data_IF_685279628027
#
_entry.id   IF_685279628027
#
_cell.length_a   1.000
_cell.length_b   1.000
_cell.length_c   1.000
_cell.angle_alpha   90.00
_cell.angle_beta   90.00
_cell.angle_gamma   90.00
#
_symmetry.space_group_name_H-M   'P 1'
#
loop_
_entity.id
_entity.type
_entity.pdbx_description
1 polymer ?
#
# COMPACT_ATOMS: atom_id res chain seq x y z
N UNK A 1 44.11 -1.50 56.42
CA UNK A 1 43.14 -0.25 56.36
C UNK A 1 41.72 -0.34 57.32
N UNK A 2 41.52 0.41 58.81
CA UNK A 2 40.76 0.27 59.72
C UNK A 2 39.10 0.57 58.77
N UNK A 3 37.87 -0.38 58.74
CA UNK A 3 36.74 -0.26 58.23
C UNK A 3 36.71 0.76 59.69
N UNK A 4 35.34 1.86 59.62
CA UNK A 4 34.61 2.73 60.21
C UNK A 4 33.61 2.78 60.39
N UNK A 5 32.80 2.51 61.39
CA UNK A 5 30.95 2.72 61.13
C UNK A 5 30.93 3.44 60.04
N UNK A 6 31.34 5.04 59.69
CA UNK A 6 30.75 5.94 58.93
C UNK A 6 30.92 5.48 57.70
N UNK A 7 32.21 4.41 57.42
CA UNK A 7 32.48 3.69 55.73
C UNK A 7 31.47 2.65 55.76
N UNK A 8 31.29 1.64 56.57
CA UNK A 8 29.99 0.74 56.70
C UNK A 8 28.78 1.30 56.45
N UNK A 9 28.18 1.96 57.29
CA UNK A 9 26.96 2.86 57.26
C UNK A 9 27.01 3.67 55.37
N UNK A 10 27.51 4.32 55.13
CA UNK A 10 27.96 4.75 53.95
C UNK A 10 27.82 3.87 52.62
N UNK A 11 28.56 2.73 53.12
CA UNK A 11 28.34 1.29 51.86
C UNK A 11 27.15 1.08 52.26
N UNK A 12 26.56 0.62 53.14
CA UNK A 12 25.20 0.02 53.49
C UNK A 12 24.03 1.21 52.67
N UNK A 13 23.92 2.67 52.49
CA UNK A 13 23.61 3.59 52.16
C UNK A 13 23.23 3.31 50.65
N UNK A 14 24.77 3.46 49.76
CA UNK A 14 24.98 3.04 49.06
C UNK A 14 24.82 1.98 48.37
N UNK A 15 24.93 0.95 48.67
CA UNK A 15 23.73 -0.23 48.54
C UNK A 15 22.25 -0.43 48.51
N UNK A 16 21.31 0.75 48.97
CA UNK A 16 20.10 0.58 49.22
C UNK A 16 20.07 1.05 48.27
N UNK A 17 20.20 2.65 47.73
CA UNK A 17 20.45 3.56 46.84
C UNK A 17 20.15 2.85 45.37
N UNK A 18 21.15 2.07 45.15
CA UNK A 18 21.74 0.57 44.17
C UNK A 18 20.19 -0.24 43.84
N UNK A 19 19.89 -0.33 45.23
CA UNK A 19 18.74 -1.44 45.28
C UNK A 19 17.13 -0.59 44.27
N UNK A 20 17.11 0.21 45.25
CA UNK A 20 15.89 1.27 44.63
C UNK A 20 15.72 1.77 43.12
N UNK A 21 17.21 1.68 42.69
CA UNK A 21 17.32 2.15 41.73
C UNK A 21 16.97 1.44 40.49
N UNK A 22 17.59 0.09 40.61
CA UNK A 22 17.11 -1.44 40.62
C UNK A 22 15.69 -1.84 39.93
N UNK A 23 15.14 -1.65 41.64
CA UNK A 23 14.04 -1.36 41.68
C UNK A 23 12.99 -0.28 40.77
N UNK A 24 13.24 0.79 40.26
CA UNK A 24 12.63 1.34 39.65
C UNK A 24 13.05 1.03 38.16
N UNK A 25 13.96 0.43 37.80
CA UNK A 25 14.02 -0.10 36.24
C UNK A 25 13.29 -1.13 35.79
N UNK A 26 12.91 -2.55 36.99
CA UNK A 26 12.14 -3.14 36.99
C UNK A 26 10.55 -2.66 36.48
N UNK A 27 10.06 -1.65 37.38
CA UNK A 27 8.94 -1.14 37.45
C UNK A 27 8.69 -0.32 36.13
N UNK A 28 9.88 0.10 35.47
CA UNK A 28 9.62 1.14 34.40
C UNK A 28 9.65 -0.18 33.30
N UNK A 29 10.59 -1.33 33.18
CA UNK A 29 9.90 -2.12 32.55
C UNK A 29 8.67 -3.27 32.46
N UNK A 30 8.22 -2.62 33.62
CA UNK A 30 6.65 -3.64 33.81
C UNK A 30 5.37 -2.95 33.35
N UNK A 31 6.04 -1.40 33.93
CA UNK A 31 5.08 -0.41 33.02
C UNK A 31 5.19 0.13 31.64
N UNK A 32 6.16 -0.32 30.80
CA UNK A 32 6.44 -0.17 29.36
C UNK A 32 6.80 -1.53 28.64
N UNK A 33 6.53 -2.65 29.41
CA UNK A 33 6.42 -3.98 28.57
C UNK A 33 7.92 -4.00 27.98
N UNK A 34 8.75 -3.01 27.54
CA UNK A 34 10.11 -3.17 26.88
C UNK A 34 11.08 -3.37 27.73
N UNK A 35 12.24 -3.91 27.25
CA UNK A 35 13.33 -4.27 27.73
C UNK A 35 14.26 -2.96 28.36
N UNK A 36 14.47 -2.11 27.23
CA UNK A 36 15.12 -0.53 27.03
C UNK A 36 14.10 0.59 27.27
N UNK A 37 14.25 1.26 28.05
CA UNK A 37 13.58 2.71 28.04
C UNK A 37 14.37 3.71 27.90
N UNK A 38 15.97 3.67 27.76
CA UNK A 38 16.51 4.47 27.58
C UNK A 38 18.02 4.09 26.61
N UNK A 39 18.35 4.33 25.20
CA UNK A 39 20.14 4.04 24.90
C UNK A 39 20.52 4.03 25.45
N UNK A 40 20.94 4.69 26.99
CA UNK A 40 21.74 4.23 27.55
C UNK A 40 21.74 3.21 28.55
N UNK A 41 20.20 2.55 28.52
CA UNK A 41 20.56 1.13 29.17
C UNK A 41 21.11 0.24 28.40
N UNK A 42 20.89 0.32 27.14
CA UNK A 42 21.88 -1.07 26.55
C UNK A 42 22.20 -0.42 24.61
N UNK A 43 22.90 0.48 24.34
CA UNK A 43 23.20 1.01 23.53
C UNK A 43 22.99 0.02 22.13
N UNK A 44 23.20 -1.17 22.40
CA UNK A 44 23.51 -2.36 21.33
C UNK A 44 21.58 -2.49 20.90
N UNK A 45 21.32 -2.48 22.11
CA UNK A 45 19.82 -3.11 21.71
C UNK A 45 18.69 -2.14 21.06
N UNK A 46 19.13 -0.74 21.93
CA UNK A 46 18.60 0.38 21.36
C UNK A 46 19.28 0.47 19.27
N UNK A 47 20.52 0.84 19.19
CA UNK A 47 20.59 0.81 18.11
C UNK A 47 20.24 -0.54 16.63
N UNK A 48 19.78 -1.79 17.27
CA UNK A 48 19.38 -2.57 16.85
C UNK A 48 17.65 -2.30 16.70
N UNK A 49 17.20 -1.86 17.50
CA UNK A 49 16.16 -1.66 17.66
C UNK A 49 15.53 -0.05 16.62
N UNK A 50 16.41 1.01 16.44
CA UNK A 50 15.81 1.56 15.55
C UNK A 50 16.06 1.17 13.82
N UNK A 51 17.16 0.57 13.64
CA UNK A 51 17.18 -0.51 12.42
C UNK A 51 16.05 -0.91 12.18
N UNK A 52 15.77 -1.73 13.01
CA UNK A 52 14.26 -2.85 12.79
C UNK A 52 12.97 -1.88 12.58
N UNK A 53 13.03 -0.97 13.26
CA UNK A 53 11.86 -0.11 13.17
C UNK A 53 12.08 0.94 11.70
N UNK A 54 13.12 1.01 11.22
CA UNK A 54 12.95 1.75 10.01
C UNK A 54 12.74 0.36 8.88
N UNK A 55 13.15 -0.31 9.24
CA UNK A 55 12.88 -1.68 8.49
C UNK A 55 10.92 -1.88 8.42
N UNK A 56 10.75 -1.90 9.47
CA UNK A 56 9.19 -2.33 9.65
C UNK A 56 8.32 -0.80 8.93
N UNK A 57 8.78 0.39 9.26
CA UNK A 57 8.15 1.35 8.62
C UNK A 57 8.50 1.17 7.05
N UNK A 58 9.30 0.99 6.69
CA UNK A 58 9.48 1.24 5.13
C UNK A 58 8.87 -0.53 4.76
N UNK A 59 8.98 -1.49 5.67
CA UNK A 59 7.58 -2.31 4.71
C UNK A 59 6.60 -2.26 4.99
N UNK A 60 6.04 -1.55 6.01
CA UNK A 60 4.35 -0.64 6.07
C UNK A 60 4.13 0.25 4.99
N UNK A 61 4.96 0.89 4.69
CA UNK A 61 5.06 1.74 3.21
C UNK A 61 4.49 0.96 2.23
N UNK A 62 5.55 -0.19 1.93
CA UNK A 62 5.72 -0.99 0.83
C UNK A 62 4.19 -1.66 0.69
N UNK A 63 3.24 -2.00 1.81
CA UNK A 63 1.97 -2.40 1.95
C UNK A 63 1.05 -1.38 1.16
N UNK A 64 1.01 -0.15 2.37
CA UNK A 64 0.33 1.29 1.65
C UNK A 64 0.46 1.65 -0.31
N UNK A 65 1.26 1.00 -0.17
CA UNK A 65 1.86 1.42 -1.76
C UNK A 65 1.51 0.43 -2.75
N UNK A 66 0.99 -1.11 -2.09
CA UNK A 66 0.56 -1.82 -2.88
C UNK A 66 -0.73 -1.75 -2.78
N UNK A 67 -1.73 -1.59 -1.96
CA UNK A 67 -2.96 -1.08 -1.81
C UNK A 67 -3.38 -0.25 -2.48
N UNK A 68 -2.47 0.68 -3.08
CA UNK A 68 -2.49 1.96 -3.62
C UNK A 68 -2.54 1.57 -5.41
N UNK A 69 -1.58 0.50 -5.22
CA UNK A 69 -1.74 -0.09 -6.48
C UNK A 69 -2.90 -0.84 -7.12
N UNK A 70 -2.73 -1.79 -6.47
CA UNK A 70 -4.37 -2.48 -6.38
C UNK A 70 -5.14 -1.60 -6.96
N UNK A 71 -5.91 -0.54 -5.90
CA UNK A 71 -7.18 -0.26 -6.04
C UNK A 71 -6.81 0.96 -7.65
N UNK A 72 -5.82 1.11 -8.62
CA UNK A 72 -5.47 1.43 -9.59
C UNK A 72 -5.58 0.31 -10.27
N UNK A 73 -4.73 -0.84 -10.40
CA UNK A 73 -5.06 -1.73 -11.59
C UNK A 73 -6.70 -2.50 -11.31
N UNK A 74 -6.96 -2.60 -9.99
CA UNK A 74 -8.66 -3.09 -9.90
C UNK A 74 -9.84 -2.11 -10.60
N UNK A 75 -9.55 -0.61 -10.66
CA UNK A 75 -10.22 -0.08 -11.59
C UNK A 75 -10.15 0.41 -12.54
N UNK A 76 -8.72 -0.05 -13.42
CA UNK A 76 -8.45 0.26 -14.58
C UNK A 76 -8.63 -1.36 -15.43
N UNK A 77 -8.66 -2.26 -15.03
CA UNK A 77 -9.89 -3.57 -15.23
C UNK A 77 -10.59 -3.41 -15.45
N UNK A 78 -11.76 -2.45 -14.60
CA UNK A 78 -13.12 -2.58 -14.52
C UNK A 78 -13.05 -1.50 -15.51
N UNK A 79 -12.66 -0.13 -15.87
CA UNK A 79 -12.70 0.42 -16.86
C UNK A 79 -12.68 -0.01 -18.31
N UNK A 80 -10.98 -1.25 -18.19
CA UNK A 80 -11.16 -1.65 -19.52
C UNK A 80 -12.06 -3.22 -20.28
N UNK A 81 -12.97 -3.63 -18.96
CA UNK A 81 -14.30 -4.39 -19.24
C UNK A 81 -15.58 -3.59 -19.19
N UNK A 82 -15.68 -2.56 -19.42
CA UNK A 82 -16.69 -1.92 -19.44
C UNK A 82 -16.65 -1.65 -21.03
N UNK A 83 -15.65 -1.00 -21.16
CA UNK A 83 -14.68 -0.97 -22.60
C UNK A 83 -15.34 -1.75 -23.70
N UNK A 84 -14.33 -2.96 -22.57
CA UNK A 84 -14.88 -4.19 -23.71
C UNK A 84 -15.97 -4.91 -24.20
N UNK A 85 -17.15 -4.65 -23.42
CA UNK A 85 -18.38 -4.52 -23.45
C UNK A 85 -19.18 -4.01 -24.35
N UNK A 86 -18.99 -2.70 -24.08
CA UNK A 86 -18.86 -1.54 -25.37
C UNK A 86 -18.80 -2.01 -26.88
N UNK A 87 -17.20 -2.07 -26.74
CA UNK A 87 -16.98 -2.68 -28.08
C UNK A 87 -17.57 -4.06 -28.49
N UNK A 88 -17.81 -4.80 -27.96
CA UNK A 88 -18.62 -6.11 -28.26
C UNK A 88 -20.25 -5.74 -28.58
N UNK A 89 -20.81 -5.04 -28.34
CA UNK A 89 -22.10 -4.58 -28.67
C UNK A 89 -22.24 -3.60 -29.58
N UNK A 90 -21.06 -2.95 -30.27
CA UNK A 90 -21.01 -2.15 -31.33
C UNK A 90 -20.39 -2.81 -31.99
N UNK A 91 -20.05 -4.36 -32.18
CA UNK A 91 -19.38 -5.26 -33.05
C UNK A 91 -20.79 -6.08 -33.43
N UNK A 92 -21.54 -6.32 -32.51
CA UNK A 92 -23.47 -7.41 -32.55
C UNK A 92 -24.00 -6.04 -33.58
N UNK A 93 -24.34 -4.88 -33.21
CA UNK A 93 -25.06 -3.78 -33.94
C UNK A 93 -24.32 -3.64 -35.50
N UNK A 94 -22.85 -4.02 -35.53
CA UNK A 94 -22.49 -3.60 -37.07
C UNK A 94 -22.42 -4.90 -37.96
N UNK A 95 -22.64 -5.86 -37.27
CA UNK A 95 -23.10 -7.59 -37.83
C UNK A 95 -24.03 -7.69 -38.14
N UNK A 96 -25.39 -7.17 -37.39
CA UNK A 96 -26.77 -6.46 -37.81
C UNK A 96 -27.11 -5.56 -38.79
N UNK A 97 -25.84 -4.22 -38.72
CA UNK A 97 -26.18 -3.93 -39.90
C UNK A 97 -25.99 -4.40 -41.03
N UNK A 98 -24.58 -5.03 -41.37
CA UNK A 98 -24.11 -5.16 -42.28
C UNK A 98 -25.04 -6.45 -43.43
N UNK A 99 -26.15 -6.81 -42.59
CA UNK A 99 -27.27 -7.73 -43.12
C UNK A 99 -28.31 -6.70 -44.10
N UNK A 100 -28.34 -7.49 -45.47
CA UNK A 100 -28.34 -6.52 -46.41
C UNK A 100 -30.19 -6.34 -46.87
N UNK A 101 -30.93 -6.75 -45.52
CA UNK A 101 -32.33 -6.59 -45.41
C UNK A 101 -32.91 -5.53 -44.60
N UNK A 102 -31.63 -4.71 -43.80
CA UNK A 102 -32.17 -3.40 -43.43
C UNK A 102 -32.53 -2.31 -43.99
N UNK A 103 -33.53 -1.46 -43.51
CA UNK A 103 -33.86 -0.42 -44.63
C UNK A 103 -32.86 0.82 -43.90
N UNK A 104 -32.83 1.91 -44.39
CA UNK A 104 -32.31 3.34 -44.37
C UNK A 104 -32.72 3.81 -43.30
N UNK A 105 -33.98 3.76 -42.37
CA UNK A 105 -34.17 4.17 -41.01
C UNK A 105 -33.89 3.15 -40.24
N UNK A 106 -33.90 1.85 -40.31
CA UNK A 106 -33.00 0.75 -39.22
C UNK A 106 -31.98 0.80 -39.33
N UNK A 107 -30.63 1.34 -40.45
CA UNK A 107 -29.65 1.65 -40.19
C UNK A 107 -29.29 3.13 -39.42
N UNK A 108 -30.46 3.71 -39.63
CA UNK A 108 -29.92 5.45 -38.70
C UNK A 108 -30.37 4.92 -37.16
N UNK A 109 -31.33 3.80 -36.70
CA UNK A 109 -31.76 3.81 -35.62
C UNK A 109 -30.30 2.66 -34.96
N UNK A 110 -29.84 2.56 -35.15
CA UNK A 110 -28.34 1.34 -35.22
C UNK A 110 -27.40 2.19 -34.90
N UNK A 111 -27.04 3.26 -35.96
CA UNK A 111 -26.47 4.47 -35.70
C UNK A 111 -26.44 5.55 -34.54
N UNK A 112 -27.77 5.60 -33.95
CA UNK A 112 -28.07 6.66 -32.44
C UNK A 112 -27.63 5.50 -31.61
N UNK A 113 -27.75 4.17 -31.40
CA UNK A 113 -27.07 3.55 -30.22
C UNK A 113 -26.15 3.60 -30.57
N UNK A 114 -25.03 3.37 -31.54
CA UNK A 114 -23.46 3.56 -31.95
C UNK A 114 -23.33 4.71 -31.15
N UNK A 115 -24.08 5.79 -31.22
CA UNK A 115 -23.36 7.06 -30.54
C UNK A 115 -23.79 6.57 -29.21
N UNK A 116 -24.73 6.73 -28.38
CA UNK A 116 -24.43 6.41 -27.24
C UNK A 116 -23.68 5.54 -26.30
N UNK A 117 -23.08 4.14 -27.26
CA UNK A 117 -22.18 3.50 -26.81
C UNK A 117 -20.82 4.24 -26.93
N UNK A 118 -20.61 4.86 -27.73
CA UNK A 118 -19.39 6.23 -28.02
C UNK A 118 -19.27 7.16 -26.75
N UNK A 119 -20.38 7.53 -26.63
CA UNK A 119 -20.61 8.50 -25.21
C UNK A 119 -20.13 7.70 -23.99
N UNK A 120 -20.57 6.21 -23.61
CA UNK A 120 -20.42 5.32 -22.48
C UNK A 120 -19.12 5.09 -22.55
N UNK A 121 -18.23 4.90 -23.82
CA UNK A 121 -17.12 4.68 -23.94
C UNK A 121 -16.31 5.47 -23.85
N UNK A 122 -16.18 7.33 -23.67
CA UNK A 122 -15.53 8.19 -23.49
C UNK A 122 -16.10 8.24 -21.67
N UNK A 123 -17.30 8.09 -21.48
CA UNK A 123 -17.22 7.69 -20.11
C UNK A 123 -16.41 6.45 -19.24
N UNK A 124 -16.01 5.62 -19.76
CA UNK A 124 -15.26 4.68 -19.02
C UNK A 124 -13.66 5.48 -19.60
N UNK A 125 -13.17 5.69 -20.37
CA UNK A 125 -12.16 6.41 -20.52
C UNK A 125 -11.81 7.44 -19.70
N UNK A 126 -12.91 8.63 -18.92
CA UNK A 126 -12.66 9.02 -17.88
C UNK A 126 -13.02 8.70 -16.43
N UNK A 127 -12.84 7.44 -16.25
CA UNK A 127 -13.01 7.11 -14.72
C UNK A 127 -11.80 7.26 -14.21
N UNK A 128 -12.58 7.58 -12.94
CA UNK A 128 -11.46 8.19 -11.45
C UNK A 128 -11.75 7.67 -10.43
N UNK A 129 -10.32 7.69 -9.88
CA UNK A 129 -9.96 6.90 -8.86
C UNK A 129 -9.63 8.23 -7.74
N UNK A 130 -10.51 8.45 -6.50
CA UNK A 130 -9.70 9.48 -5.50
C UNK A 130 -9.95 10.92 -6.65
N UNK A 131 -10.21 10.99 -7.21
CA UNK A 131 -10.36 12.49 -8.11
C UNK A 131 -9.29 12.52 -9.03
N UNK A 132 -8.67 11.53 -9.32
CA UNK A 132 -7.53 11.47 -10.30
C UNK A 132 -8.27 10.70 -11.52
N UNK A 133 -7.96 10.66 -12.61
CA UNK A 133 -7.85 10.01 -13.99
C UNK A 133 -6.97 8.96 -13.98
N UNK A 134 -7.27 7.89 -14.10
CA UNK A 134 -6.38 6.19 -14.05
C UNK A 134 -6.21 6.39 -15.60
N UNK A 135 -6.55 6.98 -16.44
CA UNK A 135 -6.38 6.56 -17.98
C UNK A 135 -5.00 8.08 -18.42
N UNK A 136 -4.92 8.71 -17.89
CA UNK A 136 -3.98 9.75 -18.18
C UNK A 136 -2.52 10.13 -17.80
N UNK A 137 -1.87 8.96 -17.81
CA UNK A 137 -0.76 8.93 -17.37
C UNK A 137 -0.31 9.48 -16.26
N UNK A 138 0.35 10.16 -16.03
CA UNK A 138 1.45 11.06 -15.24
C UNK A 138 0.27 12.26 -14.93
N UNK A 139 -0.34 12.61 -16.05
CA UNK A 139 -1.27 14.02 -15.96
C UNK A 139 -2.86 13.40 -14.77
N UNK A 140 -2.41 13.15 -13.90
CA UNK A 140 -3.46 12.61 -13.13
C UNK A 140 -4.89 13.49 -13.09
N UNK A 141 -4.96 14.52 -13.05
CA UNK A 141 -5.80 15.67 -13.06
C UNK A 141 -6.23 16.30 -14.19
N UNK A 142 -5.82 16.15 -15.32
CA UNK A 142 -6.70 16.33 -16.64
C UNK A 142 -7.47 15.04 -17.34
N UNK A 143 -8.95 15.30 -18.18
CA UNK A 143 -9.59 13.86 -18.51
C UNK A 143 -8.80 13.65 -19.94
N UNK A 144 -8.48 12.63 -20.04
CA UNK A 144 -7.62 11.58 -21.03
C UNK A 144 -8.28 12.16 -22.13
N UNK A 145 -9.92 11.45 -22.33
CA UNK A 145 -11.13 11.92 -23.72
C UNK A 145 -11.81 13.36 -23.56
N UNK A 146 -11.97 14.55 -24.05
CA UNK A 146 -12.46 15.46 -24.17
C UNK A 146 -13.40 15.44 -25.49
N UNK A 147 -14.78 15.13 -24.96
CA UNK A 147 -15.99 15.75 -26.30
C UNK A 147 -16.15 17.10 -26.69
N UNK A 148 -15.38 17.08 -27.40
CA UNK A 148 -15.89 18.75 -28.32
C UNK A 148 -17.26 18.58 -28.57
N UNK A 149 -17.23 19.73 -28.92
CA UNK A 149 -19.16 20.33 -29.13
C UNK A 149 -19.39 19.78 -30.66
N UNK A 150 -18.45 19.66 -31.64
CA UNK A 150 -18.44 19.46 -32.90
C UNK A 150 -18.65 17.71 -32.83
N UNK A 151 -18.48 16.68 -31.97
CA UNK A 151 -18.81 15.45 -31.68
C UNK A 151 -17.20 14.55 -31.93
N UNK A 152 -16.23 15.60 -32.09
CA UNK A 152 -14.84 14.94 -32.04
C UNK A 152 -14.33 14.39 -30.78
N UNK A 153 -13.86 13.45 -30.91
CA UNK A 153 -12.60 13.44 -29.38
C UNK A 153 -11.51 13.71 -29.64
N UNK A 154 -11.29 14.17 -29.01
CA UNK A 154 -9.69 14.65 -28.58
C UNK A 154 -9.44 14.18 -27.33
N UNK A 155 -8.18 13.25 -27.56
CA UNK A 155 -7.63 12.50 -26.90
C UNK A 155 -5.85 12.84 -26.15
N UNK A 156 -6.62 13.64 -25.15
CA UNK A 156 -4.78 13.94 -24.77
C UNK A 156 -3.82 12.82 -23.38
N UNK A 157 -3.21 11.85 -23.95
CA UNK A 157 -2.98 11.08 -23.08
C UNK A 157 -1.05 11.02 -22.73
N UNK A 158 -0.83 11.01 -21.85
CA UNK A 158 0.25 11.54 -21.17
C UNK A 158 1.07 9.41 -21.42
N UNK A 159 1.86 8.98 -22.08
CA UNK A 159 2.69 7.85 -22.15
C UNK A 159 3.41 7.37 -20.57
N UNK A 160 3.72 8.46 -20.16
CA UNK A 160 4.74 8.26 -19.10
C UNK A 160 4.71 7.00 -18.03
N UNK A 161 5.35 5.86 -17.53
CA UNK A 161 4.57 4.58 -16.75
C UNK A 161 4.53 5.33 -15.42
N UNK A 162 3.81 5.40 -15.27
CA UNK A 162 3.70 5.89 -13.31
C UNK A 162 4.09 4.45 -12.74
N UNK A 163 5.35 4.31 -11.93
CA UNK A 163 5.52 3.49 -11.19
C UNK A 163 5.89 4.18 -9.93
N UNK A 164 5.65 2.75 -9.04
CA UNK A 164 5.69 2.47 -7.60
C UNK A 164 6.53 1.57 -7.13
N UNK A 165 7.29 1.80 -6.43
CA UNK A 165 7.95 1.26 -5.46
C UNK A 165 7.27 -0.01 -4.60
N UNK A 166 6.58 -0.84 -5.11
CA UNK A 166 6.22 -1.80 -4.06
C UNK A 166 7.10 -2.89 -3.22
N UNK A 167 8.00 -2.23 -3.36
CA UNK A 167 9.07 -3.65 -2.49
C UNK A 167 10.67 -2.70 -2.38
N UNK A 168 11.52 -3.32 -1.98
CA UNK A 168 12.84 -3.07 -1.73
C UNK A 168 13.49 -3.06 -3.14
N UNK A 169 14.07 -1.79 -4.12
CA UNK A 169 14.26 -2.27 -5.50
C UNK A 169 13.44 -2.90 -6.57
N UNK A 170 12.30 -2.60 -6.11
CA UNK A 170 10.82 -3.31 -7.55
C UNK A 170 10.02 -2.76 -7.25
N UNK A 171 10.52 -1.47 -8.93
CA UNK A 171 9.36 -0.92 -8.74
C UNK A 171 8.28 -1.79 -10.04
N UNK A 172 6.74 -1.29 -9.99
CA UNK A 172 5.56 -1.53 -10.82
C UNK A 172 5.29 -1.05 -11.35
N UNK A 173 5.01 -0.72 -12.61
CA UNK A 173 4.13 0.06 -13.39
C UNK A 173 2.58 -0.30 -13.32
N UNK A 174 1.99 0.90 -12.52
CA UNK A 174 0.68 0.90 -12.04
C UNK A 174 -0.28 1.28 -12.79
N UNK A 175 0.26 2.32 -13.58
CA UNK A 175 -1.02 2.29 -14.96
C UNK A 175 -0.47 1.69 -16.42
N UNK A 176 -2.08 1.54 -16.90
CA UNK A 176 -2.07 0.76 -17.96
C UNK A 176 -1.65 1.85 -19.49
N UNK A 177 -0.83 1.11 -20.53
CA UNK A 177 -1.19 2.34 -21.69
C UNK A 177 -2.58 2.65 -22.24
N UNK A 178 -2.95 4.20 -21.98
CA UNK A 178 -4.02 4.14 -22.53
C UNK A 178 -4.39 4.52 -23.88
N UNK A 179 -3.14 4.38 -24.88
CA UNK A 179 -3.00 4.82 -25.95
C UNK A 179 -3.51 3.18 -26.88
N UNK A 180 -3.37 2.54 -25.88
CA UNK A 180 -3.65 0.83 -26.41
C UNK A 180 -5.13 0.52 -26.05
N UNK A 181 -5.89 1.00 -25.56
CA UNK A 181 -6.80 1.00 -24.78
C UNK A 181 -8.03 1.65 -25.32
N UNK A 182 -7.89 3.11 -25.19
CA UNK A 182 -9.02 4.40 -25.85
C UNK A 182 -8.04 5.14 -26.30
N UNK A 183 -7.37 5.03 -27.87
CA UNK A 183 -6.70 5.72 -28.79
C UNK A 183 -7.88 6.20 -29.25
N UNK A 184 -7.17 7.55 -29.82
CA UNK A 184 -7.47 8.56 -30.80
C UNK A 184 -8.41 7.75 -31.86
N UNK A 185 -7.39 6.38 -32.65
CA UNK A 185 -7.87 6.09 -33.87
C UNK A 185 -9.12 5.01 -33.15
N UNK A 186 -9.34 4.67 -32.37
CA UNK A 186 -10.50 4.01 -31.70
C UNK A 186 -11.88 4.93 -31.62
N UNK A 187 -11.82 6.10 -31.43
CA UNK A 187 -12.83 6.83 -31.43
C UNK A 187 -13.17 7.41 -32.52
N UNK A 188 -11.87 7.49 -33.77
CA UNK A 188 -12.27 7.72 -35.14
C UNK A 188 -12.65 6.51 -36.29
N UNK A 189 -12.06 5.44 -35.72
CA UNK A 189 -13.48 4.12 -36.24
C UNK A 189 -14.66 4.36 -35.91
N UNK A 190 -15.21 4.91 -34.65
CA UNK A 190 -16.76 4.53 -33.97
C UNK A 190 -17.19 5.36 -34.86
N UNK A 191 -16.71 7.18 -34.92
CA UNK A 191 -17.26 7.84 -35.57
C UNK A 191 -17.37 7.83 -37.19
N UNK A 192 -16.48 7.03 -37.82
CA UNK A 192 -16.75 6.31 -38.79
C UNK A 192 -17.63 5.59 -39.46
N UNK A 193 -17.84 4.77 -38.03
CA UNK A 193 -19.23 3.71 -37.83
C UNK A 193 -20.48 4.41 -38.16
N UNK A 194 -20.30 5.51 -37.07
CA UNK A 194 -21.64 6.24 -37.28
C UNK A 194 -22.13 7.48 -38.28
N UNK A 195 -21.18 7.22 -39.05
CA UNK A 195 -21.19 7.92 -40.50
C UNK A 195 -21.94 7.36 -41.77
N UNK A 196 -20.76 6.25 -41.59
CA UNK A 196 -21.24 5.08 -42.29
C UNK A 196 -23.01 4.70 -42.81
N UNK A 197 -23.16 4.51 -41.24
CA UNK A 197 -25.07 4.21 -40.59
C UNK A 197 -25.54 5.09 -40.92
N UNK A 198 -25.33 6.56 -40.52
CA UNK A 198 -26.48 7.50 -41.03
C UNK A 198 -26.38 7.76 -42.29
N UNK A 199 -25.54 7.47 -42.99
CA UNK A 199 -25.40 8.07 -44.58
C UNK A 199 -26.18 6.78 -45.22
N UNK A 200 -27.09 5.64 -45.09
CA UNK A 200 -27.29 4.90 -44.94
C UNK A 200 -26.49 3.88 -46.11
N UNK A 201 -25.40 3.94 -46.38
CA UNK A 201 -24.19 3.51 -46.99
C UNK A 201 -23.55 2.47 -46.46
N UNK A 202 -23.86 0.76 -46.72
CA UNK A 202 -23.19 -0.38 -46.15
C UNK A 202 -22.14 -0.85 -46.74
N UNK A 203 -21.41 -0.12 -47.78
CA UNK A 203 -20.37 -0.24 -48.40
C UNK A 203 -19.30 0.23 -47.81
N UNK A 204 -18.15 -0.76 -47.26
CA UNK A 204 -17.17 -1.09 -45.82
C UNK A 204 -17.22 -0.80 -45.12
N UNK A 205 -18.34 -1.41 -44.44
CA UNK A 205 -18.48 -1.81 -42.88
C UNK A 205 -17.30 -2.93 -42.59
N UNK A 206 -17.28 -3.75 -43.80
CA UNK A 206 -16.57 -4.66 -43.28
C UNK A 206 -14.95 -4.31 -42.78
N UNK A 207 -14.56 -3.14 -43.54
CA UNK A 207 -13.27 -2.79 -43.44
C UNK A 207 -13.18 -2.15 -42.05
N UNK A 208 -14.02 -1.10 -41.78
CA UNK A 208 -14.60 -0.67 -40.34
C UNK A 208 -14.75 -1.78 -39.01
N UNK A 209 -15.09 -2.89 -39.49
CA UNK A 209 -15.43 -4.30 -38.54
C UNK A 209 -13.97 -4.82 -37.83
N UNK A 210 -13.27 -4.96 -38.98
CA UNK A 210 -11.83 -5.49 -39.26
C UNK A 210 -10.96 -4.62 -38.25
N UNK A 211 -11.07 -3.02 -38.56
CA UNK A 211 -10.67 -1.91 -37.79
C UNK A 211 -10.85 -2.31 -36.05
N UNK A 212 -11.78 -2.18 -36.04
CA UNK A 212 -13.06 -2.97 -34.62
C UNK A 212 -12.03 -3.87 -33.84
N UNK A 213 -12.37 -4.69 -34.61
CA UNK A 213 -11.98 -6.25 -33.90
C UNK A 213 -10.45 -5.89 -33.96
N UNK A 214 -9.32 -5.51 -34.59
CA UNK A 214 -8.08 -5.15 -33.98
C UNK A 214 -8.00 -4.47 -32.70
N UNK A 215 -8.75 -3.12 -32.29
CA UNK A 215 -8.92 -2.27 -31.59
C UNK A 215 -9.14 -3.49 -30.24
N UNK A 216 -10.08 -3.63 -30.72
CA UNK A 216 -10.71 -5.06 -29.45
C UNK A 216 -9.45 -5.76 -28.87
N UNK A 217 -8.40 -6.39 -30.16
CA UNK A 217 -7.65 -7.45 -29.50
C UNK A 217 -6.34 -6.50 -28.96
N UNK A 218 -6.10 -5.14 -29.00
CA UNK A 218 -5.43 -4.51 -28.46
C UNK A 218 -5.62 -4.12 -27.18
N UNK A 219 -6.69 -3.91 -26.99
CA UNK A 219 -7.60 -4.01 -25.42
C UNK A 219 -7.38 -4.97 -24.89
N UNK A 220 -7.39 -6.28 -25.95
CA UNK A 220 -7.49 -7.45 -24.58
C UNK A 220 -6.30 -7.63 -24.24
N UNK A 221 -5.01 -7.34 -25.19
CA UNK A 221 -3.79 -7.64 -24.86
C UNK A 221 -3.18 -6.49 -24.23
N UNK A 222 -3.57 -5.84 -23.69
CA UNK A 222 -3.63 -4.66 -22.27
C UNK A 222 -4.12 -5.65 -21.17
N UNK A 223 -5.18 -5.75 -21.02
CA UNK A 223 -5.94 -6.56 -20.65
C UNK A 223 -5.43 -7.31 -19.52
N UNK A 224 -4.86 -8.30 -20.78
CA UNK A 224 -3.85 -9.84 -20.30
C UNK A 224 -2.55 -9.58 -19.26
N UNK A 225 -1.99 -8.27 -20.17
CA UNK A 225 -0.66 -7.43 -19.40
C UNK A 225 -1.05 -6.91 -17.74
N UNK A 226 -2.37 -6.59 -17.77
CA UNK A 226 -2.34 -5.93 -16.63
C UNK A 226 -3.03 -7.07 -15.48
N UNK A 227 -3.58 -8.13 -16.36
CA UNK A 227 -3.73 -9.25 -15.31
C UNK A 227 -2.47 -9.96 -15.30
N UNK A 228 -1.50 -10.11 -15.75
CA UNK A 228 0.17 -10.59 -15.61
C UNK A 228 0.70 -9.78 -14.12
N UNK A 229 0.69 -8.57 -14.57
CA UNK A 229 1.28 -7.89 -13.26
C UNK A 229 0.42 -7.70 -12.10
N UNK A 230 -0.71 -7.84 -12.14
CA UNK A 230 -1.59 -8.60 -10.79
C UNK A 230 -1.19 -9.26 -10.45
N UNK A 231 -1.26 -10.51 -11.06
CA UNK A 231 -0.33 -11.99 -10.50
C UNK A 231 0.68 -11.74 -9.92
N UNK A 232 1.83 -10.93 -10.00
CA UNK A 232 2.73 -10.58 -10.12
C UNK A 232 3.04 -9.21 -8.44
N UNK A 233 2.01 -8.40 -8.49
CA UNK A 233 1.65 -7.53 -7.48
C UNK A 233 1.25 -8.64 -6.15
N UNK A 234 0.17 -9.89 -6.33
CA UNK A 234 0.15 -10.68 -5.21
C UNK A 234 1.20 -11.35 -4.56
N UNK A 235 1.93 -12.10 -5.73
CA UNK A 235 3.22 -12.59 -5.38
C UNK A 235 3.86 -11.68 -4.28
N UNK A 236 3.74 -10.40 -4.70
CA UNK A 236 4.99 -8.91 -3.95
C UNK A 236 4.19 -8.88 -2.14
N UNK A 237 2.97 -8.52 -2.38
CA UNK A 237 2.41 -8.53 -1.41
C UNK A 237 2.29 -9.70 -0.52
N UNK A 238 2.28 -10.87 -0.57
CA UNK A 238 2.58 -12.43 0.10
C UNK A 238 4.12 -12.19 0.43
N UNK A 239 4.83 -11.88 -0.23
CA UNK A 239 6.54 -11.96 0.40
C UNK A 239 6.30 -10.39 1.17
N UNK A 240 5.98 -9.02 1.07
CA UNK A 240 5.99 -8.51 1.99
C UNK A 240 5.37 -8.73 3.44
N UNK A 241 3.82 -9.43 3.09
CA UNK A 241 3.19 -9.37 4.21
C UNK A 241 4.50 -10.50 5.55
N UNK A 242 4.66 -11.24 4.69
CA UNK A 242 5.76 -12.01 5.72
C UNK A 242 7.04 -11.36 6.26
N UNK A 243 7.71 -10.64 5.39
CA UNK A 243 8.31 -9.62 5.49
C UNK A 243 8.12 -8.74 6.72
N UNK A 244 7.36 -8.13 6.61
CA UNK A 244 6.35 -7.84 8.10
C UNK A 244 6.11 -8.74 9.24
N UNK A 245 5.68 -9.65 9.33
CA UNK A 245 5.57 -10.58 10.05
C UNK A 245 7.09 -10.84 10.83
N UNK A 246 7.93 -10.77 10.20
CA UNK A 246 9.25 -11.62 10.66
C UNK A 246 10.01 -10.19 11.34
N UNK A 247 9.94 -9.19 10.71
CA UNK A 247 10.35 -7.70 10.87
C UNK A 247 10.18 -7.32 12.61
N UNK A 248 8.42 -7.51 12.43
CA UNK A 248 7.22 -7.25 13.91
C UNK A 248 7.87 -7.85 14.64
N UNK A 249 8.06 -9.32 14.42
CA UNK A 249 9.01 -10.78 15.55
C UNK A 249 10.23 -9.98 15.51
N UNK A 250 10.93 -9.78 15.24
CA UNK A 250 12.26 -9.45 15.43
C UNK A 250 12.45 -8.38 15.92
N UNK A 251 11.64 -7.34 16.07
CA UNK A 251 11.54 -5.95 16.86
C UNK A 251 10.89 -6.23 17.84
N UNK A 252 10.45 -7.11 18.41
CA UNK A 252 9.65 -8.04 19.55
C UNK A 252 10.90 -8.66 20.55
N UNK A 253 11.53 -9.51 19.72
CA UNK A 253 12.31 -10.05 20.13
C UNK A 253 13.67 -9.36 20.95
N UNK A 254 13.84 -8.17 20.61
CA UNK A 254 14.89 -7.73 20.77
C UNK A 254 14.43 -6.19 21.60
N UNK A 255 13.12 -5.73 21.56
CA UNK A 255 12.72 -4.52 22.47
C UNK A 255 11.96 -4.56 23.22
N UNK A 256 11.04 -6.10 23.55
CA UNK A 256 9.73 -6.71 24.50
C UNK A 256 10.71 -7.24 25.67
N UNK A 257 10.08 -6.91 27.02
CA UNK A 257 10.54 -7.51 27.81
C UNK A 257 10.11 -9.25 27.95
N UNK A 258 10.37 -10.20 29.02
CA UNK A 258 9.98 -11.35 29.36
C UNK A 258 9.04 -10.64 30.93
N UNK A 259 7.81 -10.49 30.73
CA UNK A 259 7.21 -9.86 31.79
C UNK A 259 7.33 -10.60 33.29
N UNK A 260 7.15 -12.20 32.65
CA UNK A 260 7.17 -12.86 34.16
C UNK A 260 8.83 -12.92 34.72
N UNK A 261 9.83 -13.39 33.67
CA UNK A 261 11.36 -12.82 34.21
C UNK A 261 11.19 -11.49 35.07
N UNK A 262 10.80 -10.52 34.65
CA UNK A 262 10.88 -8.66 34.73
C UNK A 262 10.02 -9.19 36.73
N UNK A 263 8.79 -9.21 36.14
CA UNK A 263 8.36 -9.47 37.75
C UNK A 263 9.12 -10.70 38.79
N UNK A 264 9.72 -11.58 38.37
CA UNK A 264 10.33 -12.64 39.40
C UNK A 264 11.34 -11.79 39.51
N UNK A 265 12.37 -10.98 39.13
CA UNK A 265 14.00 -10.24 39.19
C UNK A 265 13.17 -9.01 39.86
N UNK A 266 11.98 -8.63 39.61
CA UNK A 266 11.61 -7.19 40.55
C UNK A 266 11.25 -7.90 42.24
N UNK A 267 10.07 -8.99 42.34
CA UNK A 267 9.93 -9.43 43.86
C UNK A 267 11.35 -9.79 44.75
N UNK A 268 12.30 -10.48 43.60
CA UNK A 268 13.47 -10.87 44.62
C UNK A 268 14.24 -9.78 44.90
N UNK A 269 14.15 -8.69 44.11
CA UNK A 269 14.70 -7.44 44.52
C UNK A 269 13.93 -6.77 45.46
N UNK A 270 12.88 -6.70 45.84
CA UNK A 270 12.05 -6.24 46.85
C UNK A 270 12.75 -6.87 48.35
N UNK A 271 12.52 -8.37 48.00
CA UNK A 271 12.95 -9.42 49.13
C UNK A 271 14.17 -9.10 49.78
N UNK A 272 15.49 -8.51 48.78
CA UNK A 272 16.51 -8.38 48.53
C UNK A 272 16.47 -6.84 49.70
N UNK A 273 16.06 -5.82 49.06
CA UNK A 273 15.70 -4.57 49.58
C UNK A 273 15.11 -4.80 51.38
N UNK A 274 14.43 -5.42 51.04
CA UNK A 274 13.90 -5.77 52.64
C UNK A 274 14.98 -5.99 53.67
N UNK A 275 15.18 -7.13 52.86
CA UNK A 275 16.43 -7.02 53.94
C UNK A 275 17.69 -6.76 54.14
N UNK A 276 17.65 -6.09 52.59
CA UNK A 276 18.92 -4.74 53.39
C UNK A 276 18.65 -3.95 54.14
N UNK A 277 17.88 -3.20 54.41
CA UNK A 277 17.01 -2.42 55.31
C UNK A 277 17.27 -3.18 56.95
N UNK A 278 16.70 -4.13 56.82
CA UNK A 278 16.83 -4.90 58.17
C UNK A 278 18.31 -5.18 58.78
N UNK A 279 19.24 -4.80 57.84
CA UNK A 279 20.43 -5.24 58.09
C UNK A 279 21.09 -3.59 58.48
N UNK A 280 21.14 -3.12 57.50
CA UNK A 280 21.19 -1.87 57.93
C UNK A 280 20.69 -1.11 59.19
N UNK A 281 19.51 -1.50 59.48
CA UNK A 281 18.99 -0.87 61.03
C UNK A 281 19.77 -1.39 62.17
N UNK A 282 20.20 -2.69 61.64
CA UNK A 282 21.48 -3.54 63.16
C UNK A 282 22.97 -2.66 63.29
N UNK A 283 23.17 -2.65 61.78
CA UNK A 283 24.49 -2.09 61.66
C UNK A 283 24.73 -0.97 62.27
N UNK A 284 23.69 0.20 61.87
CA UNK A 284 23.82 1.49 62.96
C UNK A 284 23.61 1.65 64.11
N UNK A 285 23.08 0.25 64.67
CA UNK A 285 22.84 0.23 65.97
C UNK A 285 23.69 0.03 67.38
N UNK A 286 25.16 0.27 67.33
CA UNK A 286 26.03 0.07 67.94
C UNK A 286 25.87 1.45 68.80
N UNK A 287 25.09 1.78 69.81
CA UNK A 287 24.64 2.97 70.37
C UNK A 287 26.26 3.31 71.22
N UNK A 288 27.02 3.99 71.43
CA UNK A 288 27.98 4.23 72.25
C UNK A 288 28.26 3.66 73.66
N UNK A 289 26.96 3.42 74.11
CA UNK A 289 27.20 2.58 75.29
C UNK A 289 27.66 1.28 75.15
N UNK A 290 27.25 0.48 73.85
CA UNK A 290 27.94 -0.85 73.81
C UNK A 290 29.68 -0.76 74.01
N UNK A 291 30.36 0.27 73.24
CA UNK A 291 31.63 0.81 73.24
C UNK A 291 32.15 1.40 74.55
N UNK A 292 31.36 1.54 75.93
CA UNK A 292 31.63 1.97 77.05
C UNK A 292 31.61 0.94 78.21
N UNK A 293 31.51 -0.24 77.83
CA UNK A 293 31.91 -1.64 78.80
C UNK A 293 33.34 -2.04 78.58
#
# INVERSE_FOLDING_TARGET
>A
MRVTQSMLAGNSLRNLSKSYEKMGTYQDQLATGKKINRPSDDPVVAMKGMHYRTNLTEVEQYQRNISETYQWMENSEAGIEQGTQVLQRVRELMVQASNGTNGPEDLKAIGAEIKQLKEDLVGSANTQVAGNYIFNGTQTKEAPVTLNADGTVTVNIDKSPFEIEVSKGVQLKANINSDNVFSEDLFVVMGSIEKALSSGDASGLDGLLSDLDGKMDLMSAERAELGARYNRLELIEDRVGKQEIVSTRILSENEDADLEKVIMDMTAQESIHRAALSVGARIIQPTLMDFLR
#
